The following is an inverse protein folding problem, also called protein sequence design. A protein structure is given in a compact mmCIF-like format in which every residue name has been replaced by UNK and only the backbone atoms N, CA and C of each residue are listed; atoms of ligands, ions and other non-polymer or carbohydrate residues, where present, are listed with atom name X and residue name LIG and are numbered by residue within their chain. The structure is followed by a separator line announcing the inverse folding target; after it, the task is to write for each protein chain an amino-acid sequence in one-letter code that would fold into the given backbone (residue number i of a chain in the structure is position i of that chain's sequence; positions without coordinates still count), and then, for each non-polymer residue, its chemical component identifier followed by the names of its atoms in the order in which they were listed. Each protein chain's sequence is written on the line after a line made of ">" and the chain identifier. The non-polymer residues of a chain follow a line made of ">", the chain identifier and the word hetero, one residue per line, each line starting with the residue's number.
data_IF_874041833166
#
_entry.id   IF_874041833166
#
_cell.length_a   1.000
_cell.length_b   1.000
_cell.length_c   1.000
_cell.angle_alpha   90.00
_cell.angle_beta   90.00
_cell.angle_gamma   90.00
#
_symmetry.space_group_name_H-M   'P 1'
#
loop_
_entity.id
_entity.type
_entity.pdbx_description
1 polymer ?
#
# COMPACT_ATOMS: atom_id res chain seq x y z
N UNK A 1 -36.08 -1.60 3.52
CA UNK A 1 -34.91 -2.40 2.30
C UNK A 1 -34.26 -3.40 3.19
N UNK A 2 -33.94 -4.96 2.89
CA UNK A 2 -33.33 -5.78 3.61
C UNK A 2 -32.58 -6.53 2.86
N UNK A 3 -31.15 -5.96 3.28
CA UNK A 3 -30.34 -6.71 2.34
C UNK A 3 -29.75 -7.51 2.45
N UNK A 4 -29.42 -8.87 1.60
CA UNK A 4 -29.01 -10.48 1.61
C UNK A 4 -27.84 -10.61 2.30
N UNK A 5 -27.51 -11.51 2.85
CA UNK A 5 -26.53 -12.15 2.76
C UNK A 5 -25.38 -12.44 1.65
N UNK A 6 -25.73 -12.74 0.53
CA UNK A 6 -24.92 -12.99 -1.46
C UNK A 6 -24.80 -11.17 -1.48
N UNK A 7 -25.90 -10.44 -0.98
CA UNK A 7 -24.95 -8.22 -1.56
C UNK A 7 -24.25 -8.33 -0.56
N UNK A 8 -24.17 -8.78 1.18
CA UNK A 8 -23.27 -8.05 1.43
C UNK A 8 -21.91 -8.83 1.11
N UNK A 9 -21.85 -9.95 0.99
CA UNK A 9 -20.17 -10.68 0.29
C UNK A 9 -20.51 -10.33 -0.98
N UNK A 10 -21.11 -9.91 -2.17
CA UNK A 10 -20.39 -9.72 -3.45
C UNK A 10 -20.30 -7.43 -3.27
N UNK A 11 -20.79 -7.45 -1.94
CA UNK A 11 -19.68 -6.00 -1.78
C UNK A 11 -18.80 -5.91 -0.78
N UNK A 12 -18.52 -7.49 -0.19
CA UNK A 12 -16.80 -7.82 0.10
C UNK A 12 -15.84 -7.86 -1.37
N UNK A 13 -15.80 -6.85 -1.71
CA UNK A 13 -14.75 -6.85 -2.71
C UNK A 13 -13.84 -7.57 -2.10
N UNK A 14 -12.81 -8.64 -2.66
CA UNK A 14 -11.85 -9.28 -1.78
C UNK A 14 -11.04 -8.10 -1.42
N UNK A 15 -11.01 -7.69 0.39
CA UNK A 15 -10.05 -6.80 1.37
C UNK A 15 -8.75 -6.67 0.42
N UNK A 16 -8.51 -5.57 -0.10
CA UNK A 16 -7.12 -5.42 -0.65
C UNK A 16 -6.24 -4.97 0.64
N UNK A 17 -5.76 -5.90 0.62
CA UNK A 17 -4.59 -5.70 1.33
C UNK A 17 -2.95 -5.38 0.96
N UNK A 18 -2.01 -5.54 1.77
CA UNK A 18 -0.63 -5.55 1.38
C UNK A 18 0.21 -6.20 1.63
N UNK A 19 -0.20 -7.27 2.45
CA UNK A 19 0.66 -8.44 2.59
C UNK A 19 1.47 -8.73 1.14
N UNK A 20 2.59 -8.67 1.50
CA UNK A 20 3.83 -9.40 0.41
C UNK A 20 4.60 -7.51 -0.20
N UNK A 21 4.02 -7.07 -0.18
CA UNK A 21 4.16 -5.40 -0.85
C UNK A 21 5.82 -5.60 -0.86
N UNK A 22 6.24 -5.21 0.21
CA UNK A 22 8.05 -5.72 0.54
C UNK A 22 8.54 -6.21 1.67
N UNK A 23 8.27 -7.59 1.11
CA UNK A 23 9.35 -9.35 1.75
C UNK A 23 10.51 -8.25 2.71
N UNK A 24 11.47 -7.81 2.65
CA UNK A 24 12.59 -7.19 3.31
C UNK A 24 11.97 -6.93 4.22
N UNK A 25 11.54 -5.71 4.58
CA UNK A 25 10.58 -4.25 5.65
C UNK A 25 9.35 -5.55 5.58
N UNK A 26 8.81 -6.09 5.52
CA UNK A 26 7.88 -6.73 6.29
C UNK A 26 7.87 -8.17 6.09
N UNK A 27 8.21 -9.21 6.59
CA UNK A 27 8.56 -10.55 6.55
C UNK A 27 7.77 -11.93 6.79
N UNK A 28 7.90 -12.61 6.04
CA UNK A 28 6.37 -13.52 6.04
C UNK A 28 4.82 -13.20 6.15
N UNK A 29 4.84 -12.61 4.61
CA UNK A 29 3.70 -12.83 4.28
C UNK A 29 3.06 -11.15 4.86
N UNK A 30 3.33 -10.59 5.30
CA UNK A 30 3.17 -9.32 6.75
C UNK A 30 3.30 -8.06 5.32
N UNK A 31 2.89 -7.29 6.16
CA UNK A 31 2.12 -6.01 5.15
C UNK A 31 1.72 -4.91 6.01
N UNK A 32 1.65 -3.69 6.13
CA UNK A 32 0.32 -2.62 6.45
C UNK A 32 -0.56 -3.57 7.32
N UNK A 33 -1.50 -3.40 7.79
CA UNK A 33 -2.57 -3.93 8.20
C UNK A 33 -3.54 -2.76 8.04
N UNK A 34 -5.22 -2.59 7.44
CA UNK A 34 -5.85 -1.78 7.75
C UNK A 34 -5.44 -1.19 8.81
N UNK A 35 -5.71 0.55 8.20
CA UNK A 35 -5.48 1.70 9.37
C UNK A 35 -4.54 1.69 10.24
N UNK A 36 -3.47 0.88 9.85
CA UNK A 36 -1.86 0.96 10.33
C UNK A 36 -1.12 2.23 9.33
N UNK A 37 -0.33 2.75 10.27
CA UNK A 37 0.43 3.69 9.63
C UNK A 37 1.57 3.38 9.85
N UNK A 38 2.47 3.49 8.66
CA UNK A 38 4.33 3.37 8.95
C UNK A 38 4.63 4.22 8.23
N UNK A 39 5.71 4.69 9.12
CA UNK A 39 6.54 5.57 8.83
C UNK A 39 7.77 5.46 8.77
N UNK A 40 8.61 5.33 7.22
CA UNK A 40 9.65 5.96 6.81
C UNK A 40 10.57 7.01 6.97
N UNK A 41 11.50 6.61 8.35
CA UNK A 41 12.34 8.02 9.11
C UNK A 41 14.08 7.34 8.51
N UNK A 42 14.70 8.89 8.22
CA UNK A 42 15.69 8.54 7.98
C UNK A 42 16.61 10.13 7.22
N UNK A 43 18.14 10.43 7.32
CA UNK A 43 18.72 11.20 6.37
C UNK A 43 18.43 11.31 5.13
N UNK A 44 18.05 13.01 4.79
CA UNK A 44 18.19 13.08 3.55
C UNK A 44 19.17 12.10 2.24
N UNK A 45 18.89 11.87 1.32
CA UNK A 45 19.25 10.86 0.14
C UNK A 45 19.68 9.07 0.51
N UNK A 46 19.00 8.89 1.48
CA UNK A 46 19.10 7.39 2.24
C UNK A 46 17.55 6.52 1.63
N UNK A 47 17.17 7.27 0.44
CA UNK A 47 16.23 6.47 -0.55
C UNK A 47 14.58 5.98 -0.25
N UNK A 48 14.58 6.94 1.08
CA UNK A 48 12.85 7.12 1.60
C UNK A 48 11.69 7.06 0.37
N UNK A 49 12.03 8.44 -0.69
CA UNK A 49 10.50 8.83 -2.12
C UNK A 49 11.58 7.57 -3.03
N UNK A 50 12.72 7.16 -2.85
CA UNK A 50 12.82 5.70 -4.00
C UNK A 50 12.20 4.67 -3.79
N UNK A 51 12.11 4.27 -2.45
CA UNK A 51 11.09 3.12 -1.32
C UNK A 51 10.04 3.33 -1.74
N UNK A 52 9.54 4.26 -1.73
CA UNK A 52 8.11 4.71 -1.61
C UNK A 52 7.57 4.52 -3.13
N UNK A 53 8.19 5.10 -4.17
CA UNK A 53 7.85 4.84 -5.31
C UNK A 53 7.86 3.46 -6.22
N UNK A 54 8.84 2.73 -5.48
CA UNK A 54 8.94 1.00 -5.59
C UNK A 54 7.86 0.27 -4.86
N UNK A 55 7.16 1.07 -3.65
CA UNK A 55 5.87 0.22 -3.05
C UNK A 55 4.60 0.66 -3.70
N UNK A 56 4.84 1.96 -4.54
CA UNK A 56 3.52 2.57 -5.11
C UNK A 56 3.21 1.43 -6.62
N UNK A 57 4.46 1.24 -6.96
CA UNK A 57 4.74 0.69 -8.55
C UNK A 57 3.81 -0.99 -7.85
N UNK A 58 4.56 -1.77 -7.37
CA UNK A 58 3.99 -2.31 -6.46
C UNK A 58 2.62 -2.85 -6.45
N UNK A 59 1.98 -1.53 -6.10
CA UNK A 59 0.58 -1.59 -5.17
C UNK A 59 -0.54 -1.24 -6.59
N UNK A 60 0.23 -0.52 -7.74
CA UNK A 60 -0.30 -0.52 -9.07
C UNK A 60 -0.76 -1.74 -9.78
N UNK A 61 0.84 -2.19 -10.42
CA UNK A 61 0.75 -3.16 -11.35
C UNK A 61 -0.11 -4.23 -11.26
N UNK A 62 -0.43 -5.19 -11.90
CA UNK A 62 -1.01 -6.55 -11.67
C UNK A 62 -0.41 -7.18 -10.92
N UNK A 63 -1.09 -8.72 -10.40
CA UNK A 63 -0.82 -9.58 -10.05
C UNK A 63 0.50 -10.42 -10.74
N UNK A 64 0.32 -10.64 -12.68
CA UNK A 64 0.99 -11.07 -13.31
C UNK A 64 2.09 -10.23 -13.66
N UNK A 65 1.88 -9.39 -13.21
CA UNK A 65 3.45 -8.38 -13.34
C UNK A 65 4.02 -8.27 -11.69
N UNK A 66 3.63 -9.00 -11.31
CA UNK A 66 4.52 -9.08 -9.68
C UNK A 66 3.85 -7.88 -8.69
N UNK A 67 2.33 -7.25 -9.15
CA UNK A 67 1.92 -6.12 -7.98
C UNK A 67 0.90 -7.09 -7.30
N UNK A 68 0.15 -5.98 -6.79
CA UNK A 68 -1.10 -6.41 -5.57
C UNK A 68 -2.38 -5.80 -6.54
N UNK A 69 -2.64 -4.66 -7.49
CA UNK A 69 -3.82 -4.47 -8.18
C UNK A 69 -4.51 -3.73 -7.40
N UNK A 70 -3.69 -2.81 -6.81
CA UNK A 70 -4.52 -1.90 -5.52
C UNK A 70 -4.73 -0.81 -5.74
N UNK A 71 -5.65 -0.13 -5.23
CA UNK A 71 -5.72 1.48 -5.96
C UNK A 71 -5.33 2.16 -5.06
N UNK A 72 -4.35 3.13 -5.37
CA UNK A 72 -3.50 4.42 -4.54
C UNK A 72 -3.71 5.45 -4.53
N UNK A 73 -3.80 6.63 -3.43
CA UNK A 73 -3.69 8.24 -3.26
C UNK A 73 -2.60 8.24 -2.62
N UNK A 74 -1.71 8.88 -3.33
CA UNK A 74 0.08 9.73 -3.41
C UNK A 74 -0.67 10.91 -3.30
N UNK A 75 -0.52 11.36 -2.15
CA UNK A 75 -0.43 12.55 -1.48
C UNK A 75 0.87 13.12 -1.37
N UNK A 76 1.60 14.18 -2.66
CA UNK A 76 3.27 14.20 -2.24
C UNK A 76 3.39 15.37 -1.84
N UNK A 77 4.15 14.84 -0.44
CA UNK A 77 4.43 16.72 0.34
C UNK A 77 4.90 17.82 -0.16
N UNK A 78 3.92 18.89 -0.09
CA UNK A 78 4.42 20.12 -0.30
C UNK A 78 5.80 20.43 0.13
N UNK A 79 7.06 20.42 -0.31
CA UNK A 79 8.01 20.73 -0.18
C UNK A 79 8.07 22.02 0.76
N UNK A 80 8.06 21.75 1.68
CA UNK A 80 8.40 22.66 2.48
C UNK A 80 9.67 22.55 2.89
N UNK A 81 10.73 22.98 1.81
CA UNK A 81 12.17 23.34 2.09
C UNK A 81 12.12 24.36 2.54
N UNK A 82 12.26 23.94 4.34
CA UNK A 82 13.46 24.68 5.00
C UNK A 82 14.79 24.02 4.94
N UNK A 83 15.63 24.01 4.12
CA UNK A 83 17.01 24.41 4.85
C UNK A 83 16.79 25.12 5.85
#
# INVERSE_FOLDING_TARGET
>A
MTESGAQLFARLEARRCLKDIENKLFPGDGGPEPGEVVELYGPEGTGKTELLYHLLSRCLLPLSAGGLEVDVVFMAPIIVWTC
#
